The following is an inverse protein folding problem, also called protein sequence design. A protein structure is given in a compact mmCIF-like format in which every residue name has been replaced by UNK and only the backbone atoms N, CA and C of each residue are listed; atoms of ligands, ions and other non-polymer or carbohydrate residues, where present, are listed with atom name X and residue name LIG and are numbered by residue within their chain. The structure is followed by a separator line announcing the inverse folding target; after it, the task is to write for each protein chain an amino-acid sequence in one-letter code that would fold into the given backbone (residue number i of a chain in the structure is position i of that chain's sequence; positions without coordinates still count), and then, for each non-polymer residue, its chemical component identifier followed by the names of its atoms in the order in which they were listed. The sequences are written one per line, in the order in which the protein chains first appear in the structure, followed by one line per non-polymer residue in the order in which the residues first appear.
data_IF_311391875774
#
_entry.id   IF_311391875774
#
_cell.length_a   1.000
_cell.length_b   1.000
_cell.length_c   1.000
_cell.angle_alpha   90.00
_cell.angle_beta   90.00
_cell.angle_gamma   90.00
#
_symmetry.space_group_name_H-M   'P 1'
#
loop_
_entity.id
_entity.type
_entity.pdbx_description
1 polymer ?
#
# COMPACT_ATOMS: atom_id res chain seq x y z
N UNK A 1 -3.41 24.15 14.62
CA UNK A 1 -4.54 23.76 13.39
C UNK A 1 -4.71 22.96 12.80
N UNK A 2 -6.39 22.19 13.28
CA UNK A 2 -6.63 20.63 13.11
C UNK A 2 -7.05 21.01 11.60
N UNK A 3 -6.28 19.64 10.89
CA UNK A 3 -6.65 19.62 9.69
C UNK A 3 -7.85 18.62 9.54
N UNK A 4 -9.06 18.93 9.26
CA UNK A 4 -10.29 18.07 8.85
C UNK A 4 -10.00 17.39 7.62
N UNK A 5 -9.24 16.70 7.37
CA UNK A 5 -8.60 15.45 6.34
C UNK A 5 -10.61 15.33 6.26
N UNK A 6 -10.93 15.52 5.11
CA UNK A 6 -12.34 15.15 4.46
C UNK A 6 -11.68 13.75 3.70
N UNK A 7 -11.90 12.75 4.33
CA UNK A 7 -11.49 11.39 4.15
C UNK A 7 -13.00 11.02 3.12
N UNK A 8 -13.19 10.98 2.18
CA UNK A 8 -13.69 9.24 0.87
C UNK A 8 -13.69 8.98 2.22
N UNK A 9 -14.87 7.42 1.29
CA UNK A 9 -14.64 6.11 2.29
C UNK A 9 -14.08 5.37 1.50
N UNK A 10 -12.40 5.43 1.95
CA UNK A 10 -11.59 4.21 1.56
C UNK A 10 -11.78 3.63 2.98
N UNK A 11 -11.87 2.15 2.55
CA UNK A 11 -11.91 1.19 3.22
C UNK A 11 -10.42 0.86 3.77
N UNK A 12 -10.41 1.00 5.14
CA UNK A 12 -8.90 0.64 6.03
C UNK A 12 -8.91 -0.57 6.20
N UNK A 13 -7.29 -0.91 5.57
CA UNK A 13 -7.32 -2.66 6.34
C UNK A 13 -5.79 -2.33 7.30
N UNK A 14 -5.92 -3.28 7.79
CA UNK A 14 -5.02 -3.39 8.71
C UNK A 14 -3.54 -4.37 8.40
N UNK A 15 -2.13 -4.76 8.17
CA UNK A 15 -1.70 -5.85 7.59
C UNK A 15 -0.57 -6.15 8.89
N UNK A 16 -0.58 -7.39 9.65
CA UNK A 16 0.22 -7.45 10.52
C UNK A 16 1.44 -8.25 9.63
N UNK A 17 2.63 -7.65 9.80
CA UNK A 17 4.14 -8.64 9.05
C UNK A 17 4.86 -9.02 10.47
N UNK A 18 4.90 -10.11 9.99
CA UNK A 18 6.35 -10.71 10.83
C UNK A 18 7.84 -10.46 10.88
N UNK A 19 7.85 -9.97 9.72
CA UNK A 19 8.92 -9.53 8.95
C UNK A 19 9.55 -8.00 9.21
N UNK A 20 11.13 -7.13 9.49
CA UNK A 20 11.01 -5.92 9.37
C UNK A 20 10.91 -4.98 8.45
N UNK A 21 10.58 -5.93 7.14
CA UNK A 21 9.56 -4.82 6.27
C UNK A 21 8.64 -5.55 5.46
N UNK A 22 7.98 -5.52 4.57
CA UNK A 22 7.51 -5.71 3.43
C UNK A 22 7.27 -5.22 2.29
N UNK A 23 8.06 -5.40 0.62
CA UNK A 23 8.25 -5.14 -0.58
C UNK A 23 6.69 -4.83 -0.44
N UNK A 24 6.33 -3.54 -1.30
CA UNK A 24 5.25 -3.73 -2.26
C UNK A 24 4.55 -4.27 -3.09
N UNK A 25 5.25 -5.04 -3.97
CA UNK A 25 5.29 -6.10 -4.90
C UNK A 25 4.37 -7.50 -3.98
N UNK A 26 4.84 -7.65 -2.76
CA UNK A 26 4.77 -8.77 -1.97
C UNK A 26 3.62 -8.40 -0.97
N UNK A 27 3.38 -7.11 -0.66
CA UNK A 27 2.25 -6.52 -0.12
C UNK A 27 1.00 -6.38 -1.02
N UNK A 28 0.88 -6.22 -2.27
CA UNK A 28 0.02 -6.36 -3.00
C UNK A 28 -0.63 -7.66 -3.22
N UNK A 29 -0.07 -8.93 -3.39
CA UNK A 29 0.27 -10.32 -3.42
C UNK A 29 -0.53 -10.44 -2.15
N UNK A 30 -0.01 -10.48 -1.16
CA UNK A 30 -0.59 -10.70 -0.20
C UNK A 30 -2.18 -10.41 0.56
N UNK A 31 -2.67 -9.02 -0.14
CA UNK A 31 -3.97 -8.73 0.05
C UNK A 31 -4.96 -9.14 -1.17
N UNK A 32 -4.48 -9.70 -2.40
CA UNK A 32 -4.94 -10.20 -3.62
C UNK A 32 -5.52 -9.30 -4.45
N UNK A 33 -4.67 -8.31 -4.19
CA UNK A 33 -5.07 -6.63 -5.14
C UNK A 33 -3.71 -7.11 -6.66
N UNK A 34 -3.07 -7.65 -6.03
CA UNK A 34 -2.55 -8.39 -7.73
C UNK A 34 -2.36 -9.74 -7.45
N UNK A 35 -2.79 -10.74 -8.76
CA UNK A 35 -2.24 -12.20 -8.45
C UNK A 35 -1.73 -12.66 -9.13
N UNK A 36 -0.63 -11.71 -9.79
CA UNK A 36 0.51 -12.16 -10.41
C UNK A 36 1.74 -11.07 -10.03
N UNK A 37 3.05 -11.36 -9.70
CA UNK A 37 3.90 -10.07 -9.67
C UNK A 37 3.66 -9.36 -11.61
N UNK A 38 3.38 -10.02 -12.32
CA UNK A 38 3.37 -9.08 -13.41
C UNK A 38 2.12 -7.52 -13.38
N UNK A 39 1.07 -8.49 -12.92
CA UNK A 39 -0.16 -7.26 -12.31
C UNK A 39 0.31 -6.69 -11.24
N UNK A 40 0.77 -6.81 -10.47
CA UNK A 40 1.41 -5.59 -9.04
C UNK A 40 2.57 -4.73 -10.08
N UNK A 41 3.60 -5.31 -10.80
CA UNK A 41 4.34 -4.28 -11.29
C UNK A 41 3.66 -3.56 -12.43
N UNK A 42 2.48 -3.66 -12.54
CA UNK A 42 2.12 -2.72 -13.88
C UNK A 42 0.90 -1.77 -12.72
N UNK A 43 0.59 -2.08 -12.09
CA UNK A 43 0.31 -1.28 -11.08
C UNK A 43 0.41 -0.20 -10.45
N UNK A 44 1.93 -0.74 -10.28
CA UNK A 44 2.84 0.07 -9.36
C UNK A 44 3.53 1.07 -10.75
N UNK A 45 3.43 0.63 -11.54
CA UNK A 45 4.03 1.70 -12.77
C UNK A 45 3.33 2.37 -13.38
N UNK A 46 2.02 2.03 -13.22
CA UNK A 46 0.79 2.93 -13.71
C UNK A 46 0.16 4.06 -12.29
N UNK A 47 0.65 4.10 -11.12
CA UNK A 47 0.52 4.82 -10.09
C UNK A 47 -0.82 4.70 -9.71
N UNK A 48 -0.96 3.79 -9.55
CA UNK A 48 -1.91 3.06 -8.57
C UNK A 48 -2.03 2.99 -7.26
N UNK A 49 -1.13 2.68 -7.01
CA UNK A 49 -0.29 2.67 -5.39
C UNK A 49 0.21 3.82 -5.06
N UNK A 50 0.06 4.28 -3.91
CA UNK A 50 0.56 6.10 -3.06
C UNK A 50 0.93 4.94 -1.78
N UNK A 51 1.76 5.68 -1.46
CA UNK A 51 2.62 5.25 0.01
C UNK A 51 2.57 6.14 0.64
N UNK A 52 1.87 6.13 2.33
CA UNK A 52 2.16 7.58 2.58
C UNK A 52 1.70 8.26 1.99
N UNK A 53 0.42 8.86 0.91
CA UNK A 53 0.20 9.92 0.12
C UNK A 53 0.30 10.17 -1.02
N UNK A 54 1.85 9.60 -1.13
CA UNK A 54 3.04 10.25 -2.62
C UNK A 54 3.27 8.74 -3.51
N UNK A 55 2.28 8.91 -5.11
CA UNK A 55 3.03 7.73 -5.58
C UNK A 55 3.67 7.29 -6.09
N UNK A 56 3.96 5.45 -5.60
CA UNK A 56 4.61 5.07 -5.32
C UNK A 56 5.07 4.29 -7.01
N UNK A 57 6.13 4.36 -7.64
CA UNK A 57 6.37 3.56 -8.77
C UNK A 57 7.39 2.53 -8.82
N UNK A 58 8.17 2.23 -7.92
CA UNK A 58 9.12 1.17 -6.92
C UNK A 58 8.52 0.11 -6.64
N UNK A 59 8.31 -0.52 -7.46
CA UNK A 59 7.53 -2.04 -7.02
C UNK A 59 8.03 -2.88 -5.76
N UNK A 60 9.67 -2.41 -5.75
CA UNK A 60 10.47 -3.28 -4.70
C UNK A 60 10.84 -2.07 -3.34
N UNK A 61 10.09 -1.19 -3.44
CA UNK A 61 9.93 -0.27 -1.93
C UNK A 61 9.39 -1.27 -0.75
N UNK A 62 10.90 -0.97 0.18
CA UNK A 62 10.24 -1.28 1.40
C UNK A 62 9.67 -0.79 2.35
N UNK A 63 8.22 -1.53 2.26
CA UNK A 63 7.08 -0.64 3.65
C UNK A 63 7.45 -1.21 4.50
N UNK A 64 7.54 -0.28 5.56
CA UNK A 64 7.84 -0.44 7.10
C UNK A 64 6.61 -0.34 7.94
N UNK A 65 6.44 -1.23 9.44
CA UNK A 65 5.59 -1.33 10.42
C UNK A 65 5.43 0.20 9.92
N UNK A 66 4.04 0.96 10.51
CA UNK A 66 3.68 2.49 10.41
C UNK A 66 3.40 3.13 8.72
N UNK A 67 3.95 2.53 7.87
CA UNK A 67 3.89 3.16 6.75
C UNK A 67 2.21 2.67 6.21
N UNK A 68 1.92 3.70 5.28
CA UNK A 68 0.54 3.35 5.01
C UNK A 68 -0.27 3.59 3.29
N UNK A 69 -0.09 1.89 2.65
CA UNK A 69 -0.24 1.98 1.53
C UNK A 69 -2.02 2.16 0.64
N UNK A 70 -2.25 3.21 0.29
CA UNK A 70 -3.28 3.54 -0.72
C UNK A 70 -3.43 2.43 -1.97
N UNK A 71 -4.29 1.99 -1.94
CA UNK A 71 -4.75 1.42 -3.52
C UNK A 71 -6.05 1.16 -3.92
N UNK A 72 -6.36 1.97 -4.99
CA UNK A 72 -7.98 1.60 -5.27
C UNK A 72 -8.94 1.95 -4.57
N UNK A 73 -8.73 3.22 -3.59
CA UNK A 73 -9.47 3.50 -2.56
C UNK A 73 -9.26 3.03 -1.32
N UNK A 74 -8.92 2.11 -1.06
CA UNK A 74 -8.48 1.06 0.13
C UNK A 74 -6.60 1.11 0.78
N UNK A 75 -6.90 1.62 1.58
CA UNK A 75 -6.04 1.79 3.12
C UNK A 75 -5.29 1.07 3.81
N UNK A 76 -4.07 0.23 3.21
CA UNK A 76 -3.11 -0.29 3.91
C UNK A 76 -2.10 -0.40 5.16
N UNK A 77 -2.76 -0.30 6.51
CA UNK A 77 -1.95 0.42 7.19
C UNK A 77 -0.80 -0.97 8.00
N UNK A 78 0.59 -0.76 7.96
CA UNK A 78 1.17 -1.69 8.02
C UNK A 78 1.92 -2.01 9.47
N UNK A 79 1.25 -2.86 10.15
CA UNK A 79 1.44 -3.40 11.76
C UNK A 79 2.82 -4.38 11.48
N UNK A 80 3.30 -4.76 12.74
CA UNK A 80 4.33 -5.69 13.08
C UNK A 80 3.35 -5.99 14.48
#
# INVERSE_FOLDING_TARGET
MKLNVNIKPHRQETVTISTPFIRLDALLKFKGEAETGGQAKQMIQDGLVKVNGETCTARGKKIKPGDVVAIHGTDYTIQQ
#
